data_IF_718868249782
#
_entry.id   IF_718868249782
#
_cell.length_a   1.000
_cell.length_b   1.000
_cell.length_c   1.000
_cell.angle_alpha   90.00
_cell.angle_beta   90.00
_cell.angle_gamma   90.00
#
_symmetry.space_group_name_H-M   'P 1'
#
loop_
_entity.id
_entity.type
_entity.pdbx_description
1 polymer ?
#
# COMPACT_ATOMS: atom_id res chain seq x y z
N UNK A 1 -7.47 34.40 -10.22
CA UNK A 1 -7.32 34.17 -8.88
C UNK A 1 -5.47 34.67 -9.01
N UNK A 2 -5.16 35.87 -8.40
CA UNK A 2 -3.82 35.99 -8.08
C UNK A 2 -3.12 35.61 -6.74
N UNK A 3 -2.20 34.27 -6.96
CA UNK A 3 -1.32 33.71 -6.06
C UNK A 3 -0.55 34.64 -5.55
N UNK A 4 0.16 35.00 -3.91
CA UNK A 4 0.85 35.60 -4.06
C UNK A 4 2.43 35.05 -4.03
N UNK A 5 2.23 33.22 -3.98
CA UNK A 5 3.32 33.16 -4.82
C UNK A 5 2.85 31.80 -5.66
N UNK A 6 3.16 32.17 -6.99
CA UNK A 6 2.52 30.71 -8.13
C UNK A 6 3.23 29.88 -7.77
N UNK A 7 2.69 28.45 -7.41
CA UNK A 7 3.34 27.33 -7.59
C UNK A 7 4.16 27.57 -8.66
N UNK A 8 5.42 26.42 -7.94
CA UNK A 8 6.45 26.36 -8.85
C UNK A 8 6.01 25.08 -10.04
N UNK A 9 6.21 24.78 -10.61
CA UNK A 9 5.80 23.82 -11.85
C UNK A 9 7.38 23.10 -11.95
N UNK A 10 7.23 21.82 -11.20
CA UNK A 10 7.99 21.03 -11.70
C UNK A 10 7.91 19.73 -12.47
N UNK A 11 8.74 19.76 -13.22
CA UNK A 11 9.24 18.08 -14.27
C UNK A 11 9.22 17.54 -13.14
N UNK A 12 8.69 16.16 -13.85
CA UNK A 12 8.63 15.11 -12.84
C UNK A 12 9.66 13.98 -14.14
N UNK A 13 10.54 12.97 -13.60
CA UNK A 13 10.97 12.11 -14.23
C UNK A 13 10.62 10.71 -13.80
N UNK A 14 10.23 9.43 -14.97
CA UNK A 14 10.49 8.07 -14.48
C UNK A 14 11.42 7.46 -13.41
N UNK A 15 11.29 7.21 -12.40
CA UNK A 15 11.97 6.97 -11.46
C UNK A 15 12.75 5.16 -11.92
N UNK A 16 11.17 4.93 -11.68
CA UNK A 16 11.38 3.28 -12.11
C UNK A 16 10.21 2.76 -12.44
N UNK A 17 9.67 1.58 -12.83
CA UNK A 17 8.52 1.34 -13.33
C UNK A 17 8.25 -0.11 -13.11
N UNK A 18 7.12 -0.73 -12.87
CA UNK A 18 7.05 -2.17 -12.24
C UNK A 18 7.34 -2.96 -13.13
N UNK A 19 8.54 -4.13 -12.68
CA UNK A 19 8.98 -5.29 -13.93
C UNK A 19 7.81 -5.92 -14.59
N UNK A 20 8.02 -6.62 -15.86
CA UNK A 20 6.92 -6.84 -16.41
C UNK A 20 6.34 -8.44 -16.07
N UNK A 21 7.22 -8.64 -15.05
CA UNK A 21 7.48 -10.38 -14.53
C UNK A 21 6.71 -10.03 -13.74
N UNK A 22 6.42 -9.04 -13.11
CA UNK A 22 5.45 -8.85 -11.57
C UNK A 22 3.89 -8.15 -12.19
N UNK A 23 3.88 -8.16 -13.26
CA UNK A 23 2.53 -7.80 -14.04
C UNK A 23 1.39 -8.90 -14.12
N UNK A 24 0.39 -8.91 -13.44
CA UNK A 24 -0.75 -9.72 -13.85
C UNK A 24 -1.50 -9.29 -15.20
N UNK A 25 -1.00 -9.08 -15.98
CA UNK A 25 -1.90 -8.75 -17.23
C UNK A 25 -3.06 -9.94 -17.85
N UNK A 26 -4.32 -9.81 -18.26
CA UNK A 26 -5.05 -10.89 -18.20
C UNK A 26 -5.66 -11.27 -16.78
N UNK A 27 -4.84 -11.12 -16.05
CA UNK A 27 -5.80 -11.98 -14.75
C UNK A 27 -6.76 -11.23 -13.96
N UNK A 28 -7.86 -11.86 -13.51
CA UNK A 28 -8.95 -11.36 -12.81
C UNK A 28 -8.97 -11.33 -11.81
N UNK A 29 -9.22 -10.42 -11.40
CA UNK A 29 -9.37 -10.03 -9.70
C UNK A 29 -10.51 -9.00 -9.12
N UNK A 30 -11.05 -9.63 -7.93
CA UNK A 30 -11.94 -9.83 -7.23
C UNK A 30 -12.34 -7.96 -6.72
N UNK A 31 -11.30 -7.59 -6.64
CA UNK A 31 -10.80 -6.12 -6.86
C UNK A 31 -11.20 -5.16 -7.87
N UNK A 32 -10.73 -5.77 -8.86
CA UNK A 32 -11.12 -5.12 -10.54
C UNK A 32 -12.47 -5.12 -10.90
N UNK A 33 -13.02 -6.22 -10.67
CA UNK A 33 -14.69 -6.35 -10.96
C UNK A 33 -15.39 -5.12 -9.98
N UNK A 34 -14.80 -5.35 -8.50
CA UNK A 34 -15.77 -4.46 -8.15
C UNK A 34 -16.03 -2.93 -7.98
N UNK A 35 -14.50 -2.51 -8.39
CA UNK A 35 -13.98 -1.49 -8.28
C UNK A 35 -13.23 -0.89 -9.81
N UNK A 36 -13.54 -1.31 -11.06
CA UNK A 36 -13.14 -1.22 -12.16
C UNK A 36 -13.81 -1.70 -13.04
N UNK A 37 -15.47 -2.06 -12.59
CA UNK A 37 -16.43 -2.89 -14.05
C UNK A 37 -15.81 -3.96 -14.56
N UNK A 38 -14.93 -4.76 -14.05
CA UNK A 38 -14.21 -6.17 -14.32
C UNK A 38 -13.77 -5.72 -15.65
N UNK A 39 -12.77 -4.71 -15.89
CA UNK A 39 -11.51 -3.85 -16.66
C UNK A 39 -10.22 -5.19 -16.00
N UNK A 40 -9.86 -5.25 -16.55
CA UNK A 40 -8.53 -6.06 -15.85
C UNK A 40 -7.32 -4.68 -15.50
N UNK A 41 -6.87 -5.08 -14.61
CA UNK A 41 -6.05 -4.57 -14.08
C UNK A 41 -4.65 -4.74 -13.84
N UNK A 42 -3.43 -4.77 -14.12
CA UNK A 42 -2.49 -5.90 -14.15
C UNK A 42 -1.34 -5.35 -12.98
N UNK A 43 -1.91 -4.40 -12.44
CA UNK A 43 -1.74 -3.84 -11.02
C UNK A 43 -2.33 -2.21 -10.88
N UNK A 44 -2.80 -2.07 -9.86
CA UNK A 44 -2.83 -1.15 -8.90
C UNK A 44 -2.54 -0.59 -7.62
N UNK A 45 -1.25 0.24 -7.67
CA UNK A 45 0.31 0.60 -7.01
C UNK A 45 -0.56 1.82 -5.82
N UNK A 46 -0.79 1.28 -4.46
CA UNK A 46 -0.94 2.20 -3.65
C UNK A 46 0.37 2.77 -2.52
N UNK A 47 -0.26 3.20 -1.39
CA UNK A 47 0.22 3.69 -0.17
C UNK A 47 1.92 3.47 0.07
N UNK A 48 2.03 4.12 -0.82
CA UNK A 48 3.59 4.68 -0.84
C UNK A 48 4.42 4.94 0.65
N UNK A 49 5.38 4.23 0.98
CA UNK A 49 6.38 4.51 2.28
C UNK A 49 7.60 4.14 2.19
N UNK A 50 8.72 5.28 2.92
CA UNK A 50 10.24 4.96 2.88
C UNK A 50 10.70 4.25 4.29
N UNK A 51 11.84 3.51 3.60
CA UNK A 51 12.56 3.22 5.25
C UNK A 51 13.71 4.15 5.63
N UNK A 52 14.50 3.85 5.90
CA UNK A 52 15.51 4.94 7.00
C UNK A 52 16.64 4.71 5.84
N UNK A 53 16.98 3.46 5.12
CA UNK A 53 17.80 3.31 3.94
C UNK A 53 17.38 3.63 2.72
N UNK A 54 15.99 4.46 2.45
CA UNK A 54 15.91 5.50 1.07
C UNK A 54 15.28 4.15 -0.01
N UNK A 55 14.74 2.94 0.76
CA UNK A 55 14.24 1.96 0.01
C UNK A 55 12.30 2.33 -0.21
N UNK A 56 11.56 1.97 -1.27
CA UNK A 56 10.51 3.07 -1.31
C UNK A 56 9.35 1.46 -1.57
N UNK A 57 8.53 1.39 -0.33
CA UNK A 57 8.00 0.75 -0.64
C UNK A 57 6.56 0.84 -0.83
N UNK A 58 5.52 0.15 -1.78
CA UNK A 58 4.37 0.30 -1.88
C UNK A 58 3.63 -1.33 -2.14
N UNK A 59 2.27 -1.53 -2.09
CA UNK A 59 1.49 -1.96 -2.05
C UNK A 59 0.62 -2.00 -3.25
N UNK A 60 0.03 -3.79 -3.31
CA UNK A 60 -0.77 -3.60 -5.15
C UNK A 60 -1.80 -3.92 -4.32
N UNK A 61 -2.97 -3.64 -4.88
CA UNK A 61 -4.20 -3.85 -4.07
C UNK A 61 -5.01 -5.05 -4.83
N UNK A 62 -5.11 -5.10 -5.80
CA UNK A 62 -5.97 -6.01 -6.41
C UNK A 62 -5.38 -7.75 -6.40
N UNK A 63 -3.73 -7.84 -5.61
CA UNK A 63 -3.36 -8.80 -5.90
C UNK A 63 -2.77 -9.18 -4.10
N UNK A 64 -2.92 -8.72 -3.44
CA UNK A 64 -2.59 -8.65 -2.34
C UNK A 64 -1.06 -8.36 -1.94
N UNK A 65 -0.03 -7.89 -2.64
CA UNK A 65 1.26 -7.86 -2.98
C UNK A 65 1.58 -6.49 -2.43
N UNK A 66 3.12 -6.61 -1.67
CA UNK A 66 3.74 -5.75 -1.13
C UNK A 66 5.37 -5.72 -1.68
N UNK A 67 5.97 -4.32 -2.35
CA UNK A 67 6.95 -4.64 -2.67
C UNK A 67 8.06 -3.38 -2.42
N UNK A 68 9.05 -3.56 -2.30
CA UNK A 68 10.26 -2.64 -2.02
C UNK A 68 11.06 -2.60 -3.36
N UNK A 69 11.20 -1.14 -3.68
CA UNK A 69 12.16 -0.39 -4.82
C UNK A 69 13.38 0.10 -3.87
N UNK A 70 14.67 -0.29 -4.24
CA UNK A 70 15.64 0.06 -3.77
C UNK A 70 15.73 1.76 -4.57
N UNK A 71 16.75 2.81 -3.82
CA UNK A 71 17.26 3.46 -4.39
C UNK A 71 17.47 3.53 -5.75
N UNK A 72 17.98 2.46 -6.39
CA UNK A 72 18.52 2.22 -7.57
C UNK A 72 17.54 2.06 -8.80
N UNK A 73 16.12 1.71 -8.28
CA UNK A 73 14.89 1.50 -8.55
C UNK A 73 14.73 -0.37 -9.10
N UNK A 74 15.66 -0.59 -8.09
CA UNK A 74 15.28 -2.53 -8.07
C UNK A 74 14.03 -3.12 -7.69
N UNK A 75 13.47 -3.57 -8.20
CA UNK A 75 11.86 -4.28 -7.68
C UNK A 75 12.00 -5.45 -6.97
N UNK A 76 12.34 -5.75 -5.41
CA UNK A 76 11.92 -7.01 -4.99
C UNK A 76 10.22 -7.32 -3.96
N UNK A 77 9.72 -8.61 -4.72
CA UNK A 77 8.17 -9.04 -3.89
C UNK A 77 8.67 -8.85 -2.57
N UNK A 78 8.21 -8.15 -1.51
CA UNK A 78 7.96 -9.11 -0.33
C UNK A 78 7.14 -9.58 0.35
N UNK A 79 5.92 -9.54 0.21
CA UNK A 79 5.02 -10.29 0.75
C UNK A 79 3.95 -10.33 -0.68
N UNK A 80 2.84 -11.39 -0.55
CA UNK A 80 2.09 -11.69 -1.45
C UNK A 80 1.02 -12.53 -0.18
N UNK A 81 -0.67 -12.28 -0.36
CA UNK A 81 -1.28 -12.97 0.74
C UNK A 81 -3.05 -12.53 0.48
N UNK A 82 -3.82 -13.32 1.20
CA UNK A 82 -5.07 -13.10 0.62
C UNK A 82 -5.70 -11.67 1.50
N UNK A 83 -5.07 -10.25 0.68
CA UNK A 83 -5.80 -9.34 0.87
C UNK A 83 -6.13 -8.33 -0.17
N UNK A 84 -6.63 -7.40 0.94
CA UNK A 84 -6.41 -5.59 -0.23
C UNK A 84 -5.48 -4.70 0.32
N UNK A 85 -4.21 -4.79 0.26
CA UNK A 85 -3.32 -3.65 1.19
C UNK A 85 -3.63 -2.58 0.51
N UNK A 86 -3.36 -1.20 1.11
CA UNK A 86 -4.07 0.21 0.73
C UNK A 86 -2.84 0.97 1.24
N UNK A 87 -2.60 1.75 2.10
CA UNK A 87 -1.63 2.21 2.98
C UNK A 87 -1.16 1.77 3.96
N UNK A 88 -0.03 2.40 4.11
CA UNK A 88 1.48 1.58 5.08
C UNK A 88 2.17 2.52 5.90
N UNK A 89 2.33 1.89 6.95
CA UNK A 89 3.34 2.92 7.50
C UNK A 89 4.53 1.83 8.53
N UNK A 90 5.29 2.26 8.87
CA UNK A 90 6.54 2.07 9.76
C UNK A 90 6.37 1.94 10.81
N UNK A 91 6.05 0.87 11.88
CA UNK A 91 6.08 0.49 13.26
C UNK A 91 7.36 1.09 13.99
N UNK A 92 8.17 0.29 13.51
CA UNK A 92 9.40 0.37 13.29
C UNK A 92 10.77 -0.07 12.34
N UNK A 93 11.95 -0.61 12.42
CA UNK A 93 12.70 -1.02 11.25
C UNK A 93 12.21 -2.04 9.97
N UNK A 94 11.44 -2.76 10.84
CA UNK A 94 11.06 -4.06 10.39
C UNK A 94 9.76 -4.51 9.98
N UNK A 95 9.12 -3.25 10.75
CA UNK A 95 6.91 -4.28 10.52
C UNK A 95 6.27 -2.30 10.01
N UNK A 96 6.00 -3.46 8.98
CA UNK A 96 5.28 -2.29 8.51
C UNK A 96 3.33 -2.76 8.53
N UNK A 97 3.24 -1.64 9.14
CA UNK A 97 1.49 -1.57 9.98
C UNK A 97 0.93 -0.80 8.13
N UNK A 98 -0.28 -2.19 8.13
CA UNK A 98 -1.03 -1.83 6.59
C UNK A 98 -2.51 -1.75 6.77
N UNK A 99 -2.97 -0.84 6.33
CA UNK A 99 -4.28 -0.78 6.42
C UNK A 99 -4.74 -1.57 4.83
N UNK A 100 -5.31 -2.74 5.71
CA UNK A 100 -5.93 -3.81 4.28
C UNK A 100 -7.55 -3.40 4.39
N UNK A 101 -8.30 -3.48 3.03
CA UNK A 101 -9.52 -3.31 2.90
C UNK A 101 -10.12 -4.34 3.00
N UNK A 102 -9.49 -5.51 2.99
CA UNK A 102 -10.47 -6.34 3.07
C UNK A 102 -10.39 -7.11 4.54
N UNK A 103 -9.21 -7.03 5.33
CA UNK A 103 -8.95 -7.73 6.38
C UNK A 103 -9.04 -6.70 8.00
N UNK A 104 -9.15 -5.47 7.85
CA UNK A 104 -8.43 -4.51 8.36
C UNK A 104 -7.00 -4.05 8.71
N UNK A 105 -6.93 -3.95 10.32
CA UNK A 105 -5.12 -3.56 9.93
C UNK A 105 -4.76 -4.80 10.28
N UNK A 106 -3.51 -4.89 9.36
CA UNK A 106 -2.06 -5.79 9.00
C UNK A 106 -1.12 -5.81 9.52
N UNK A 107 -0.21 -6.66 10.01
CA UNK A 107 1.30 -5.82 9.73
C UNK A 107 2.11 -7.27 9.21
N UNK A 108 3.22 -6.81 8.49
CA UNK A 108 3.99 -7.23 7.47
C UNK A 108 5.38 -7.31 8.09
N UNK A 109 6.12 -8.29 8.92
CA UNK A 109 7.34 -8.55 8.34
C UNK A 109 7.95 -8.60 7.26
N UNK A 110 9.06 -7.51 7.10
CA UNK A 110 9.65 -7.16 5.82
C UNK A 110 10.91 -8.02 5.29
N UNK A 111 11.02 -8.74 6.48
CA UNK A 111 12.49 -9.53 6.53
C UNK A 111 12.36 -10.55 5.97
N UNK A 112 11.24 -11.44 6.76
CA UNK A 112 10.43 -12.85 6.06
C UNK A 112 9.78 -12.69 5.16
N UNK A 113 8.66 -11.77 4.89
CA UNK A 113 7.22 -10.96 3.82
C UNK A 113 6.55 -12.01 5.32
N UNK A 114 5.99 -12.26 6.34
CA UNK A 114 4.90 -12.70 6.80
C UNK A 114 4.09 -12.02 7.12
N UNK A 115 3.02 -12.00 6.46
CA UNK A 115 2.12 -11.18 6.96
C UNK A 115 0.84 -11.47 7.95
N UNK A 116 0.60 -11.11 8.92
CA UNK A 116 -0.60 -11.56 10.29
C UNK A 116 -1.34 -10.36 10.30
N UNK A 117 -2.84 -10.75 11.44
CA UNK A 117 -3.73 -9.92 11.47
C UNK A 117 -3.01 -8.65 12.99
N UNK A 118 -3.19 -7.45 13.04
CA UNK A 118 -3.07 -6.72 14.02
C UNK A 118 -4.56 -6.54 14.80
N UNK A 119 -5.43 -5.88 14.15
CA UNK A 119 -6.64 -5.42 14.36
C UNK A 119 -7.47 -5.73 13.03
N UNK A 120 -8.50 -6.50 13.40
CA UNK A 120 -9.57 -6.81 12.13
C UNK A 120 -11.47 -6.62 12.79
N UNK A 121 -11.13 -6.07 14.14
CA UNK A 121 -12.62 -6.07 14.57
C UNK A 121 -12.35 -5.05 15.73
N UNK A 122 -13.44 -4.60 16.34
CA UNK A 122 -13.78 -3.32 17.25
C UNK A 122 -15.48 -3.75 17.55
N UNK A 123 -15.31 -4.09 18.62
CA UNK A 123 -16.96 -4.36 19.20
C UNK A 123 -17.27 -5.20 18.41
N UNK A 124 -16.97 -6.40 18.10
CA UNK A 124 -17.21 -7.42 17.57
C UNK A 124 -17.83 -7.40 15.97
N UNK A 125 -17.42 -5.74 15.22
CA UNK A 125 -17.82 -5.79 14.20
C UNK A 125 -16.45 -5.22 13.23
N UNK A 126 -16.41 -5.92 11.62
CA UNK A 126 -15.13 -5.85 10.85
C UNK A 126 -15.20 -4.27 10.69
N UNK A 127 -14.51 -3.74 10.28
CA UNK A 127 -14.39 -2.63 9.02
C UNK A 127 -14.67 -2.79 7.66
N UNK A 128 -14.92 -1.83 7.30
CA UNK A 128 -16.07 -1.74 6.15
C UNK A 128 -15.31 -1.69 5.02
N UNK A 129 -13.68 -1.22 4.68
CA UNK A 129 -12.90 -0.85 3.67
C UNK A 129 -11.60 0.13 4.53
N UNK A 130 -10.67 -0.13 5.30
CA UNK A 130 -9.69 0.54 5.80
C UNK A 130 -8.78 1.18 3.96
N UNK A 131 -8.35 2.23 4.17
CA UNK A 131 -7.87 2.59 2.99
C UNK A 131 -6.52 2.99 3.57
N UNK A 132 -6.06 4.41 4.15
CA UNK A 132 -4.79 4.76 4.83
C UNK A 132 -5.03 4.92 6.09
N UNK A 133 -3.59 5.26 6.38
CA UNK A 133 -3.26 5.43 7.93
C UNK A 133 -1.78 6.22 7.80
N UNK A 134 -1.93 7.06 9.48
CA UNK A 134 -1.02 7.90 9.63
C UNK A 134 -0.71 7.81 11.22
N UNK A 135 0.50 8.08 11.51
CA UNK A 135 0.74 8.02 13.35
C UNK A 135 1.15 9.33 13.77
N UNK A 136 0.35 10.30 14.58
CA UNK A 136 0.83 11.85 15.22
C UNK A 136 2.40 11.80 15.88
N UNK A 137 2.78 12.36 16.58
CA UNK A 137 3.52 12.68 17.13
C UNK A 137 3.84 11.60 18.78
N UNK A 138 2.74 11.63 19.66
CA UNK A 138 2.63 11.18 20.22
C UNK A 138 2.50 9.20 20.35
N UNK A 139 2.59 9.26 19.12
CA UNK A 139 2.01 7.97 18.63
C UNK A 139 0.76 7.10 18.87
N UNK A 140 -0.19 8.37 18.28
CA UNK A 140 -1.98 7.81 18.32
C UNK A 140 -1.42 7.53 16.49
N UNK A 141 -2.47 6.40 16.36
CA UNK A 141 -2.54 5.95 14.88
C UNK A 141 -3.91 6.46 14.86
N UNK A 142 -4.41 6.96 13.39
CA UNK A 142 -5.07 7.39 12.89
C UNK A 142 -5.63 6.72 11.47
N UNK A 143 -6.85 6.16 11.14
CA UNK A 143 -6.65 5.62 9.58
C UNK A 143 -8.76 5.44 9.23
N UNK A 144 -8.69 5.81 7.91
CA UNK A 144 -9.35 6.11 7.28
C UNK A 144 -10.48 4.25 7.32
N UNK A 145 -11.84 4.44 7.07
CA UNK A 145 -12.54 3.21 7.16
C UNK A 145 -13.69 3.80 5.88
N UNK A 146 -13.69 3.60 5.05
CA UNK A 146 -14.34 4.12 3.71
C UNK A 146 -15.78 3.85 3.89
N UNK A 147 -16.42 2.94 4.52
CA UNK A 147 -17.84 3.10 4.34
C UNK A 147 -18.68 1.64 3.87
#
# INVERSE_FOLDING_TARGET
MWLINPPQVREAEVFTQMPAAFRRTGVRSAWADANRGGQPTDSFLEGPVFDAAGNLYVTDIPFGRIFRISPSGDWTLIAEYGGEPNGMKFLDAQTLLIADYQNGLMVCDVASGVVRPWLQRRNSERFKGINDLVFDRAGNLYFTDQG
#
